data_IF_568469475476
#
_entry.id   IF_568469475476
#
_cell.length_a   1.000
_cell.length_b   1.000
_cell.length_c   1.000
_cell.angle_alpha   90.00
_cell.angle_beta   90.00
_cell.angle_gamma   90.00
#
_symmetry.space_group_name_H-M   'P 1'
#
loop_
_entity.id
_entity.type
_entity.pdbx_description
1 polymer ?
#
# COMPACT_ATOMS: atom_id res chain seq x y z
N UNK A 1 11.50 -7.19 16.15
CA UNK A 1 9.66 -7.84 16.16
C UNK A 1 8.60 -6.19 15.11
N UNK A 2 7.98 -6.29 14.26
CA UNK A 2 7.38 -5.95 13.64
C UNK A 2 6.59 -4.69 14.60
N UNK A 3 6.16 -3.95 14.05
CA UNK A 3 5.59 -3.12 14.36
C UNK A 3 4.53 -2.85 13.43
N UNK A 4 2.72 -2.73 14.36
CA UNK A 4 1.59 -2.88 13.23
C UNK A 4 0.74 -1.57 13.78
N UNK A 5 0.16 -0.81 12.65
CA UNK A 5 -1.27 -0.03 13.59
C UNK A 5 -2.40 -1.13 13.09
N UNK A 6 -3.44 -0.87 14.10
CA UNK A 6 -4.58 -1.96 13.18
C UNK A 6 -5.97 -0.64 12.66
N UNK A 7 -6.74 -1.42 11.92
CA UNK A 7 -8.15 -0.56 12.02
C UNK A 7 -7.67 0.48 10.91
N UNK A 8 -7.03 0.91 10.32
CA UNK A 8 -7.36 2.23 9.89
C UNK A 8 -7.82 2.06 8.08
N UNK A 9 -8.50 3.46 8.10
CA UNK A 9 -9.27 3.83 6.79
C UNK A 9 -8.17 3.84 5.27
N UNK A 10 -8.54 2.76 4.60
CA UNK A 10 -7.94 3.45 2.89
C UNK A 10 -9.09 4.67 2.58
N UNK A 11 -8.60 5.50 1.67
CA UNK A 11 -9.39 6.60 1.58
C UNK A 11 -9.22 6.71 -0.07
N UNK A 12 -7.94 6.00 -0.55
CA UNK A 12 -7.91 6.11 -1.85
C UNK A 12 -7.20 4.97 -2.04
N UNK A 13 -7.39 4.21 -3.16
CA UNK A 13 -6.34 3.22 -4.20
C UNK A 13 -5.61 4.25 -5.76
N UNK A 14 -4.23 4.37 -5.64
CA UNK A 14 -3.48 5.31 -6.23
C UNK A 14 -3.25 3.90 -7.45
N UNK A 15 -2.08 3.39 -7.09
CA UNK A 15 -1.88 2.11 -7.97
C UNK A 15 -1.83 0.92 -7.00
N UNK A 16 -2.04 -0.46 -7.90
CA UNK A 16 -1.19 -1.27 -7.28
C UNK A 16 -0.51 -1.71 -6.24
N UNK A 17 0.36 -0.73 -6.08
CA UNK A 17 1.67 -0.67 -4.78
C UNK A 17 1.18 0.35 -3.99
N UNK A 18 0.24 1.51 -3.98
CA UNK A 18 0.41 2.42 -3.53
C UNK A 18 -1.26 3.02 -3.39
N UNK A 19 -1.14 3.16 -1.67
CA UNK A 19 -2.96 4.20 -1.59
C UNK A 19 -2.22 4.55 -0.13
N UNK A 20 -3.33 5.22 -0.22
CA UNK A 20 -3.47 6.50 0.70
C UNK A 20 -5.13 6.01 1.99
N UNK A 21 -4.60 6.57 3.40
CA UNK A 21 -4.84 5.81 4.33
C UNK A 21 -5.22 7.09 5.49
N UNK A 22 -6.29 7.01 6.04
CA UNK A 22 -6.69 7.96 7.34
C UNK A 22 -5.88 7.44 8.39
N UNK A 23 -5.17 8.48 9.34
CA UNK A 23 -3.99 8.25 10.21
C UNK A 23 -3.87 9.42 10.68
N UNK A 24 -4.45 9.26 12.37
CA UNK A 24 -4.04 10.58 13.43
C UNK A 24 -4.64 11.76 12.58
N UNK A 25 -5.53 11.62 12.22
CA UNK A 25 -6.72 12.92 11.65
C UNK A 25 -5.62 13.19 10.23
N UNK A 26 -4.98 12.74 9.54
CA UNK A 26 -4.80 13.59 8.73
C UNK A 26 -4.93 12.15 7.43
N UNK A 27 -4.66 12.26 6.14
CA UNK A 27 -4.37 11.35 4.72
C UNK A 27 -2.67 10.89 4.95
N UNK A 28 -2.67 9.94 4.72
CA UNK A 28 -1.40 9.95 4.77
C UNK A 28 -0.90 8.86 3.57
N UNK A 29 -0.28 8.99 2.76
CA UNK A 29 0.03 7.77 1.75
C UNK A 29 1.43 6.76 1.61
N UNK A 30 0.81 5.61 1.37
CA UNK A 30 1.76 4.53 1.60
C UNK A 30 2.01 3.78 0.36
N UNK A 31 3.56 3.29 0.23
CA UNK A 31 4.53 3.10 -0.87
C UNK A 31 4.89 1.45 -0.53
N UNK A 32 4.34 0.64 -0.62
CA UNK A 32 4.04 -0.66 0.00
C UNK A 32 5.54 -0.95 -0.24
N UNK A 33 6.49 -2.07 0.62
CA UNK A 33 7.51 -2.24 0.49
C UNK A 33 8.09 -3.82 -0.19
N UNK A 34 8.72 -3.89 -0.28
CA UNK A 34 9.47 -5.40 -1.37
C UNK A 34 8.10 -5.47 -2.67
N UNK A 35 7.50 -4.82 -3.10
CA UNK A 35 6.83 -4.54 -4.42
C UNK A 35 6.88 -3.75 -5.23
N UNK A 36 7.08 -3.44 -6.47
CA UNK A 36 6.60 -3.08 -7.58
C UNK A 36 5.94 -2.94 -8.78
N UNK A 37 4.17 -2.62 -8.60
CA UNK A 37 3.50 -2.81 -9.54
C UNK A 37 3.74 -2.41 -11.14
N UNK A 38 3.19 -2.44 -12.22
CA UNK A 38 3.23 -1.38 -13.41
C UNK A 38 2.53 -0.36 -12.87
N UNK A 39 3.04 0.85 -13.60
CA UNK A 39 2.42 2.47 -13.50
C UNK A 39 1.13 2.07 -14.41
N UNK A 40 0.19 2.85 -13.35
CA UNK A 40 -1.63 3.32 -14.06
C UNK A 40 -1.16 4.36 -14.35
N UNK A 41 -0.63 5.68 -14.17
CA UNK A 41 -0.69 7.05 -14.11
C UNK A 41 0.45 7.53 -14.87
N UNK A 42 -0.04 8.64 -15.57
CA UNK A 42 0.93 9.57 -16.00
C UNK A 42 1.46 10.57 -15.13
N UNK A 43 2.69 10.45 -15.99
CA UNK A 43 3.90 11.49 -15.20
C UNK A 43 4.82 11.08 -14.39
N UNK A 44 4.58 9.66 -14.12
CA UNK A 44 5.29 9.23 -13.05
C UNK A 44 7.12 9.11 -13.68
N UNK A 45 7.82 8.17 -12.93
CA UNK A 45 9.09 7.74 -13.67
C UNK A 45 8.97 6.95 -14.76
N UNK A 46 7.92 5.66 -14.71
CA UNK A 46 7.70 4.35 -15.59
C UNK A 46 6.45 5.16 -16.50
N UNK A 47 6.41 4.54 -17.78
CA UNK A 47 5.32 4.85 -18.64
C UNK A 47 3.97 3.84 -18.32
N UNK A 48 2.91 4.26 -18.44
CA UNK A 48 1.73 3.76 -18.42
C UNK A 48 1.36 2.54 -18.83
N UNK A 49 1.17 1.73 -18.43
CA UNK A 49 1.06 0.14 -19.06
C UNK A 49 -0.56 -0.09 -18.70
N UNK A 50 -0.65 -1.38 -20.24
CA UNK A 50 -2.19 -2.64 -19.54
C UNK A 50 -1.84 -2.86 -18.35
N UNK A 51 -0.68 -3.78 -18.18
CA UNK A 51 -0.42 -4.29 -16.98
C UNK A 51 -0.50 -3.11 -15.58
N UNK A 52 -0.20 -2.14 -15.91
CA UNK A 52 -0.29 -1.36 -14.56
C UNK A 52 -1.23 -0.98 -14.45
N UNK A 53 -2.23 -0.74 -15.37
CA UNK A 53 -3.95 -0.55 -15.19
C UNK A 53 -4.54 -1.23 -14.60
N UNK A 54 -4.66 -2.81 -15.36
CA UNK A 54 -5.09 -4.19 -14.80
C UNK A 54 -4.78 -4.12 -13.31
N UNK A 55 -3.34 -3.88 -12.57
CA UNK A 55 -2.87 -3.93 -11.58
C UNK A 55 -3.66 -3.19 -10.75
N UNK A 56 -3.59 -1.62 -11.12
CA UNK A 56 -4.77 -0.78 -10.14
C UNK A 56 -6.46 -1.22 -10.18
N UNK A 57 -6.69 -1.82 -11.15
CA UNK A 57 -8.17 -2.37 -11.22
C UNK A 57 -8.62 -3.35 -9.95
N UNK A 58 -7.52 -4.53 -10.16
CA UNK A 58 -7.46 -5.33 -9.38
C UNK A 58 -7.52 -4.89 -7.35
N UNK A 59 -6.24 -3.75 -6.98
CA UNK A 59 -6.38 -3.68 -5.85
C UNK A 59 -7.59 -2.72 -5.66
N UNK A 60 -8.25 -1.31 -6.15
CA UNK A 60 -9.64 -0.93 -5.81
C UNK A 60 -10.54 -2.30 -6.23
N UNK A 61 -10.75 -3.21 -6.55
CA UNK A 61 -11.65 -4.54 -5.83
C UNK A 61 -11.49 -5.12 -4.95
N UNK A 62 -10.22 -5.20 -4.37
CA UNK A 62 -9.78 -5.79 -3.89
C UNK A 62 -9.98 -5.23 -2.20
N UNK A 63 -9.76 -3.75 -1.79
CA UNK A 63 -9.93 -2.91 -0.92
C UNK A 63 -11.41 -2.22 -0.94
N UNK A 64 -12.33 -2.89 -2.42
CA UNK A 64 -13.83 -1.90 -1.82
C UNK A 64 -14.35 -3.04 -1.10
N UNK A 65 -15.47 -1.96 -0.51
CA UNK A 65 -16.86 -3.19 0.58
C UNK A 65 -18.13 -3.49 -0.55
N UNK A 66 -18.63 -4.01 -0.09
CA UNK A 66 -19.80 -4.37 -0.62
C UNK A 66 -20.99 -2.92 -0.51
N UNK A 67 -20.60 -1.89 0.59
CA UNK A 67 -21.50 -0.73 0.80
C UNK A 67 -21.37 0.19 -0.26
N UNK A 68 -20.13 0.02 -0.95
CA UNK A 68 -19.41 0.95 -2.22
C UNK A 68 -18.07 1.66 -1.59
N UNK A 69 -18.08 1.41 -0.27
CA UNK A 69 -16.73 2.81 0.15
C UNK A 69 -15.13 1.20 -0.08
N UNK A 70 -14.32 1.65 1.03
CA UNK A 70 -13.26 1.08 0.73
C UNK A 70 -12.89 0.76 2.48
N UNK A 71 -12.14 -0.69 2.82
CA UNK A 71 -11.63 -1.49 3.74
C UNK A 71 -11.02 -0.82 4.68
N UNK A 72 -10.75 -1.42 6.07
CA UNK A 72 -9.90 -0.96 7.09
C UNK A 72 -8.61 -2.00 6.84
N UNK A 73 -7.66 -1.51 7.21
CA UNK A 73 -6.45 -1.99 6.98
C UNK A 73 -5.48 -2.39 8.16
N UNK A 74 -4.44 -2.93 8.43
CA UNK A 74 -3.52 -2.68 9.33
C UNK A 74 -2.49 -2.22 8.35
N UNK A 75 -1.54 -1.86 8.97
CA UNK A 75 -0.10 -1.41 8.19
C UNK A 75 0.71 -2.28 9.34
N UNK A 76 2.27 -3.18 8.69
CA UNK A 76 2.91 -3.16 9.40
C UNK A 76 4.24 -2.54 9.08
N UNK A 77 5.26 -1.79 10.00
CA UNK A 77 6.66 -1.27 9.72
C UNK A 77 7.89 -2.60 9.74
N UNK A 78 8.60 -2.30 8.81
CA UNK A 78 9.62 -4.10 9.36
C UNK A 78 10.78 -3.32 9.93
N UNK A 79 10.43 -3.13 11.48
CA UNK A 79 11.61 -2.50 12.12
C UNK A 79 11.23 -2.59 13.54
N UNK A 80 12.19 -2.68 14.79
CA UNK A 80 11.97 -2.91 15.66
C UNK A 80 11.61 -1.75 16.29
N UNK A 81 12.08 -0.45 15.66
CA UNK A 81 11.88 1.37 16.26
C UNK A 81 10.02 1.32 17.08
N UNK A 82 9.71 2.40 17.51
CA UNK A 82 8.12 2.33 18.35
C UNK A 82 7.94 2.79 16.62
N UNK A 83 6.18 2.72 16.92
CA UNK A 83 5.44 2.89 15.91
C UNK A 83 5.66 4.58 15.87
N UNK A 84 5.67 5.68 16.42
CA UNK A 84 6.43 6.95 16.46
C UNK A 84 7.32 7.29 16.01
N UNK A 85 8.58 6.77 16.18
CA UNK A 85 9.69 6.86 15.17
C UNK A 85 9.47 6.18 13.65
N UNK A 86 8.85 5.08 13.82
CA UNK A 86 8.50 4.61 12.23
C UNK A 86 7.52 5.76 11.47
N UNK A 87 6.64 6.47 12.05
CA UNK A 87 5.74 7.36 11.37
C UNK A 87 6.61 8.57 10.97
N UNK A 88 7.96 8.77 11.78
CA UNK A 88 8.95 9.92 10.94
C UNK A 88 10.04 9.10 10.22
N UNK A 89 10.66 7.92 10.62
CA UNK A 89 11.43 7.47 10.02
C UNK A 89 11.42 6.53 8.61
N UNK A 90 10.41 5.74 8.57
CA UNK A 90 9.72 4.99 7.14
C UNK A 90 9.39 5.25 6.22
N UNK A 91 9.76 6.36 5.72
CA UNK A 91 9.04 7.03 4.37
C UNK A 91 10.43 7.10 2.98
N UNK A 92 9.69 6.71 2.32
CA UNK A 92 10.09 7.27 0.98
C UNK A 92 10.45 8.71 0.42
N UNK A 93 11.38 9.13 -0.52
CA UNK A 93 11.96 10.26 -1.12
C UNK A 93 10.49 11.39 -1.00
N UNK A 94 9.55 10.95 -1.17
CA UNK A 94 7.96 11.44 -1.55
C UNK A 94 7.29 11.31 -0.12
N UNK A 95 7.78 11.23 0.89
CA UNK A 95 6.78 11.34 2.08
C UNK A 95 6.05 10.05 2.30
N UNK A 96 6.10 9.33 1.68
CA UNK A 96 5.20 8.26 1.83
C UNK A 96 5.62 7.36 2.71
N UNK A 97 4.56 6.51 3.56
CA UNK A 97 5.07 5.28 4.39
C UNK A 97 5.57 4.56 3.53
N UNK A 98 7.01 3.62 4.14
CA UNK A 98 7.15 2.36 3.90
C UNK A 98 7.12 1.51 4.26
N UNK A 99 5.24 0.67 4.22
CA UNK A 99 4.86 -0.28 4.80
C UNK A 99 4.45 -1.87 4.31
N UNK A 100 4.26 -2.63 4.82
CA UNK A 100 3.19 -3.93 4.86
C UNK A 100 1.89 -3.96 5.07
N UNK A 101 1.02 -3.98 4.04
CA UNK A 101 -0.68 -3.93 4.09
C UNK A 101 -1.20 -5.48 5.13
N UNK A 102 -2.07 -5.40 5.45
CA UNK A 102 -2.85 -6.37 5.69
C UNK A 102 -3.93 -6.25 5.77
N UNK A 103 -4.99 -6.79 5.15
CA UNK A 103 -6.78 -6.97 5.29
C UNK A 103 -7.02 -8.80 5.63
N UNK A 104 -8.03 -8.49 6.14
CA UNK A 104 -8.67 -9.75 6.94
C UNK A 104 -7.27 -10.93 6.64
N UNK A 105 -6.41 -10.83 7.39
CA UNK A 105 -5.29 -11.79 8.04
C UNK A 105 -4.23 -11.98 6.56
N UNK A 106 -4.64 -11.53 5.62
CA UNK A 106 -3.81 -11.42 4.57
C UNK A 106 -2.77 -10.28 4.36
N UNK A 107 -1.55 -10.76 3.76
CA UNK A 107 -0.26 -9.70 3.37
C UNK A 107 -0.70 -9.52 1.82
N UNK A 108 -0.80 -8.16 2.01
CA UNK A 108 -1.05 -7.73 0.32
C UNK A 108 -0.11 -7.75 -0.52
N UNK A 109 0.89 -7.11 0.58
CA UNK A 109 2.29 -7.46 -0.33
C UNK A 109 2.72 -8.31 -1.00
N UNK A 110 2.63 -9.76 -0.37
CA UNK A 110 3.33 -10.96 -0.72
C UNK A 110 2.02 -11.68 -1.46
N UNK A 111 0.48 -10.93 -1.81
CA UNK A 111 -0.42 -11.46 -2.74
C UNK A 111 0.48 -10.78 -3.74
N UNK A 112 0.11 -9.57 -4.10
CA UNK A 112 1.13 -9.19 -5.09
C UNK A 112 2.22 -9.93 -6.01
N UNK A 113 2.95 -10.55 -5.13
CA UNK A 113 4.20 -11.07 -5.45
C UNK A 113 3.67 -12.34 -6.02
N UNK A 114 2.97 -13.43 -5.30
CA UNK A 114 1.88 -14.74 -5.40
C UNK A 114 1.37 -14.64 -6.66
N UNK A 115 0.77 -13.64 -7.09
CA UNK A 115 -0.18 -13.60 -8.49
C UNK A 115 0.62 -13.08 -9.33
N UNK A 116 1.43 -12.88 -9.34
CA UNK A 116 2.41 -12.02 -10.84
C UNK A 116 2.32 -10.64 -10.72
N UNK A 117 1.51 -10.20 -10.29
CA UNK A 117 1.77 -8.61 -10.35
C UNK A 117 2.49 -7.67 -9.97
N UNK A 118 3.77 -8.52 -9.38
CA UNK A 118 4.97 -7.56 -8.81
C UNK A 118 5.78 -8.73 -8.88
N UNK A 119 7.31 -8.59 -9.39
CA UNK A 119 8.72 -9.51 -8.68
C UNK A 119 8.44 -8.66 -6.97
N UNK A 120 9.55 -9.61 -6.65
CA UNK A 120 9.95 -9.18 -5.49
C UNK A 120 11.21 -8.36 -5.47
N UNK A 121 11.11 -7.14 -4.72
CA UNK A 121 11.83 -5.52 -5.06
C UNK A 121 12.38 -5.25 -3.68
N UNK A 122 13.62 -5.45 -3.91
CA UNK A 122 14.27 -4.58 -2.60
C UNK A 122 14.52 -3.54 -2.82
#
# INVERSE_FOLDING_TARGET
MARRIPNLQVTKVVDGDSIKIYLNGQTESLRLICVDTEESHSGGSKPVTAAGKAASEMAKKYFATDGGGLSQIDIEFDTDDSVEVALQKHRDNYGRLLCYVHKDGENYNLKLIEEGWSPYFV
#
